data_IF_923177480274
#
_entry.id   IF_923177480274
#
_cell.length_a   1.000
_cell.length_b   1.000
_cell.length_c   1.000
_cell.angle_alpha   90.00
_cell.angle_beta   90.00
_cell.angle_gamma   90.00
#
_symmetry.space_group_name_H-M   'P 1'
#
loop_
_entity.id
_entity.type
_entity.pdbx_description
1 polymer ?
#
# COMPACT_ATOMS: atom_id res chain seq x y z
N UNK A 1 24.94 6.18 15.91
CA UNK A 1 25.10 7.47 16.72
C UNK A 1 26.47 8.31 16.64
N UNK A 2 27.40 7.21 17.48
CA UNK A 2 28.82 8.02 17.79
C UNK A 2 29.14 8.51 16.17
N UNK A 3 29.63 7.87 15.48
CA UNK A 3 30.01 7.93 13.95
C UNK A 3 29.07 9.28 13.12
N UNK A 4 27.93 9.71 13.55
CA UNK A 4 26.94 10.70 13.05
C UNK A 4 27.31 11.92 13.77
N UNK A 5 27.48 11.84 15.04
CA UNK A 5 27.68 12.88 15.99
C UNK A 5 28.96 13.36 15.61
N UNK A 6 30.78 12.74 15.53
CA UNK A 6 31.65 13.22 15.01
C UNK A 6 31.65 13.80 13.59
N UNK A 7 31.46 13.04 12.46
CA UNK A 7 30.64 13.94 11.46
C UNK A 7 29.97 15.27 11.32
N UNK A 8 29.00 15.28 12.18
CA UNK A 8 28.17 16.45 12.66
C UNK A 8 29.07 17.64 13.66
N UNK A 9 29.61 17.16 14.16
CA UNK A 9 30.43 18.00 15.01
C UNK A 9 31.71 18.65 13.98
N UNK A 10 32.63 17.94 13.57
CA UNK A 10 33.62 18.34 12.33
C UNK A 10 32.68 19.22 10.85
N UNK A 11 31.57 18.88 10.53
CA UNK A 11 30.89 19.65 9.43
C UNK A 11 30.38 20.68 10.02
N UNK A 12 29.56 20.81 11.15
CA UNK A 12 29.60 22.42 11.80
C UNK A 12 30.51 23.32 12.43
N UNK A 13 31.70 22.39 12.56
CA UNK A 13 32.97 23.40 13.08
C UNK A 13 33.68 23.89 11.74
N UNK A 14 33.61 22.94 10.80
CA UNK A 14 34.00 23.46 9.43
C UNK A 14 32.85 24.71 8.44
N UNK A 15 32.03 24.52 8.77
CA UNK A 15 30.83 25.27 8.25
C UNK A 15 30.80 26.70 9.44
N UNK A 16 31.06 26.93 10.03
CA UNK A 16 31.36 28.06 11.49
C UNK A 16 32.28 28.32 10.90
N UNK A 17 33.73 27.64 10.56
CA UNK A 17 34.92 28.35 10.57
C UNK A 17 35.14 29.52 9.09
N UNK A 18 34.45 29.17 8.10
CA UNK A 18 34.60 29.42 6.95
C UNK A 18 33.23 30.55 6.96
N UNK A 19 32.32 30.52 7.44
CA UNK A 19 31.47 31.67 7.71
C UNK A 19 31.93 32.75 8.39
N UNK A 20 32.77 32.27 9.44
CA UNK A 20 33.57 33.09 10.35
C UNK A 20 34.65 33.97 9.77
N UNK A 21 35.43 33.27 9.01
CA UNK A 21 36.48 33.93 8.25
C UNK A 21 35.84 34.55 6.83
N UNK A 22 35.06 34.47 6.02
CA UNK A 22 34.16 34.85 5.38
C UNK A 22 33.79 36.68 5.83
N UNK A 23 32.91 36.42 7.06
CA UNK A 23 32.58 37.88 8.00
C UNK A 23 34.30 38.58 8.64
N UNK A 24 35.24 37.84 8.49
CA UNK A 24 36.56 38.58 8.90
C UNK A 24 36.93 39.16 7.98
N UNK A 25 37.30 39.20 6.34
CA UNK A 25 37.52 39.61 5.68
C UNK A 25 36.56 40.32 5.07
N UNK A 26 35.52 40.59 5.17
CA UNK A 26 34.50 41.18 4.48
C UNK A 26 33.47 41.50 5.72
N UNK A 27 33.48 43.69 5.67
CA UNK A 27 32.93 44.02 6.48
C UNK A 27 31.14 43.81 6.54
N UNK A 28 31.07 43.97 5.08
CA UNK A 28 29.64 43.86 4.87
C UNK A 28 28.74 42.66 4.91
N UNK A 29 27.86 42.06 5.28
CA UNK A 29 26.92 41.00 4.76
C UNK A 29 26.85 40.58 3.59
N UNK A 30 26.42 40.99 2.83
CA UNK A 30 26.00 41.08 1.31
C UNK A 30 27.27 40.57 0.34
N UNK A 31 28.49 41.05 0.76
CA UNK A 31 29.81 40.62 0.33
C UNK A 31 30.36 39.68 0.78
N UNK A 32 30.06 38.93 2.29
CA UNK A 32 30.33 37.99 3.01
C UNK A 32 29.83 36.65 2.29
N UNK A 33 28.29 37.32 1.98
CA UNK A 33 27.13 36.32 1.27
C UNK A 33 28.05 35.88 -0.15
N UNK A 34 28.26 37.02 -0.99
CA UNK A 34 28.80 36.53 -2.05
C UNK A 34 30.07 36.27 -2.23
N UNK A 35 30.74 36.06 -1.19
CA UNK A 35 32.06 35.25 -1.31
C UNK A 35 32.01 34.01 -0.98
N UNK A 36 31.14 33.85 -0.37
CA UNK A 36 30.63 32.07 -0.06
C UNK A 36 30.09 31.49 -1.15
N UNK A 37 29.20 32.39 -1.52
CA UNK A 37 28.10 31.42 -2.72
C UNK A 37 29.26 31.35 -4.40
N UNK A 38 30.39 32.40 -4.23
CA UNK A 38 31.25 32.44 -5.54
C UNK A 38 32.20 31.24 -5.22
N UNK A 39 32.56 31.02 -3.88
CA UNK A 39 33.71 29.97 -3.50
C UNK A 39 33.40 28.40 -3.87
N UNK A 40 33.52 27.85 -4.22
CA UNK A 40 33.21 26.48 -4.75
C UNK A 40 33.14 25.34 -3.20
N UNK A 41 34.07 25.61 -2.91
CA UNK A 41 35.00 25.08 -1.34
C UNK A 41 34.00 25.78 -0.50
N UNK A 42 33.64 26.88 -0.09
CA UNK A 42 32.62 26.98 1.05
C UNK A 42 31.54 26.83 0.66
N UNK A 43 31.04 27.04 -0.63
CA UNK A 43 29.57 26.10 -0.96
C UNK A 43 29.76 24.70 -0.90
N UNK A 44 30.75 23.85 -0.85
CA UNK A 44 30.38 22.58 -1.13
C UNK A 44 30.41 21.92 1.02
N UNK A 45 31.21 22.68 1.58
CA UNK A 45 31.04 23.13 2.88
C UNK A 45 29.77 22.88 3.48
N UNK A 46 29.31 24.15 3.02
CA UNK A 46 27.44 24.96 3.47
C UNK A 46 26.81 23.64 3.37
N UNK A 47 26.89 23.40 1.67
CA UNK A 47 25.48 22.07 1.58
C UNK A 47 26.26 20.95 2.21
N UNK A 48 27.00 20.40 2.61
CA UNK A 48 27.51 19.33 3.86
C UNK A 48 26.97 19.55 4.74
N UNK A 49 26.83 20.31 5.97
CA UNK A 49 26.12 20.98 6.52
C UNK A 49 24.72 21.13 6.59
N UNK A 50 23.90 21.68 5.37
CA UNK A 50 22.91 21.43 4.84
C UNK A 50 21.89 19.73 5.01
N UNK A 51 23.14 18.83 3.87
CA UNK A 51 22.55 17.33 4.15
C UNK A 51 22.74 17.09 5.65
N UNK A 52 23.99 17.37 6.30
CA UNK A 52 23.75 16.58 7.97
C UNK A 52 22.44 17.10 8.65
N UNK A 53 22.22 18.54 8.12
CA UNK A 53 20.66 18.79 9.34
C UNK A 53 19.74 18.25 8.41
N UNK A 54 19.46 18.21 7.31
CA UNK A 54 18.25 16.97 6.49
C UNK A 54 18.49 15.82 7.04
N UNK A 55 19.73 15.19 7.29
CA UNK A 55 19.32 13.63 8.12
C UNK A 55 19.13 14.06 9.72
N UNK A 56 19.50 14.76 10.42
CA UNK A 56 18.98 15.28 11.67
C UNK A 56 17.24 15.70 11.53
N UNK A 57 16.87 16.29 10.48
CA UNK A 57 15.45 16.36 10.32
C UNK A 57 14.78 15.04 10.73
N UNK A 58 15.54 14.14 9.12
CA UNK A 58 14.51 13.03 8.99
C UNK A 58 14.73 11.89 9.94
N UNK A 59 15.66 11.97 11.03
CA UNK A 59 15.57 11.12 12.03
C UNK A 59 14.47 11.57 13.15
N UNK A 60 14.37 13.20 13.35
CA UNK A 60 13.31 13.38 14.01
C UNK A 60 12.07 13.32 14.08
N UNK A 61 11.26 13.31 12.42
CA UNK A 61 10.55 13.08 12.18
C UNK A 61 9.98 11.82 12.30
N UNK A 62 11.02 10.86 11.51
CA UNK A 62 11.01 9.36 12.02
C UNK A 62 11.00 8.99 13.59
N UNK A 63 11.66 9.84 14.17
CA UNK A 63 11.41 8.97 15.47
C UNK A 63 9.84 9.67 16.04
N UNK A 64 9.67 11.03 15.88
CA UNK A 64 7.76 11.05 15.88
C UNK A 64 6.57 10.34 15.71
N UNK A 65 6.85 10.47 14.20
CA UNK A 65 5.73 9.67 13.36
C UNK A 65 5.78 7.92 13.61
N UNK A 66 7.01 7.32 13.19
CA UNK A 66 7.24 6.04 13.00
C UNK A 66 7.93 5.14 13.86
N UNK A 67 8.42 5.82 14.89
CA UNK A 67 8.85 5.36 15.88
C UNK A 67 9.97 4.29 15.45
N UNK A 68 10.40 3.03 16.41
CA UNK A 68 11.27 2.46 15.86
C UNK A 68 10.89 1.61 14.56
N UNK A 69 12.10 1.68 13.46
CA UNK A 69 12.12 0.94 12.43
C UNK A 69 12.23 -0.41 12.49
N UNK A 70 11.38 -1.07 11.33
CA UNK A 70 11.69 -2.45 11.22
C UNK A 70 12.70 -3.15 10.62
N UNK A 71 13.31 -4.33 10.72
CA UNK A 71 14.47 -4.62 9.88
C UNK A 71 14.33 -4.44 8.39
N UNK A 72 12.95 -4.83 8.02
CA UNK A 72 12.50 -5.38 6.54
C UNK A 72 12.18 -3.89 6.22
N UNK A 73 11.62 -2.84 7.08
CA UNK A 73 11.15 -1.23 6.51
C UNK A 73 12.46 -0.61 6.11
N UNK A 74 14.13 -1.23 6.70
CA UNK A 74 14.77 -0.57 6.55
C UNK A 74 16.09 -1.10 5.62
N UNK A 75 15.94 -2.41 5.15
CA UNK A 75 16.21 -3.46 4.04
C UNK A 75 15.34 -2.44 2.84
N UNK A 76 13.83 -2.36 2.46
CA UNK A 76 13.28 -1.58 1.76
C UNK A 76 14.01 -0.74 1.54
N UNK A 77 13.97 -0.19 2.33
CA UNK A 77 14.53 1.40 1.96
C UNK A 77 15.94 1.56 1.65
N UNK A 78 17.42 0.49 2.20
CA UNK A 78 18.44 0.74 1.45
C UNK A 78 18.08 0.32 -0.19
N UNK A 79 17.32 -0.22 -0.60
CA UNK A 79 17.25 -0.83 -1.87
C UNK A 79 16.32 -0.18 -3.01
N UNK A 80 15.47 0.56 -2.26
CA UNK A 80 14.74 1.88 -3.20
C UNK A 80 15.58 2.95 -3.34
N UNK A 81 16.37 3.03 -2.00
CA UNK A 81 17.26 4.66 -1.91
C UNK A 81 18.13 4.41 -3.41
N UNK A 82 18.59 3.14 -3.26
CA UNK A 82 20.19 3.14 -4.15
C UNK A 82 18.93 2.84 -5.42
N UNK A 83 18.02 2.55 -6.07
CA UNK A 83 17.57 2.85 -7.53
C UNK A 83 17.34 3.96 -7.72
N UNK A 84 16.57 5.05 -6.76
CA UNK A 84 16.39 6.20 -6.94
C UNK A 84 17.67 7.17 -7.29
N UNK A 85 18.62 7.00 -6.22
CA UNK A 85 20.25 7.76 -6.72
C UNK A 85 20.74 7.29 -8.46
N UNK A 86 20.60 5.99 -8.43
CA UNK A 86 20.59 5.68 -9.90
C UNK A 86 20.03 6.27 -11.18
N UNK A 87 18.72 6.30 -10.92
CA UNK A 87 17.80 7.16 -11.68
C UNK A 87 18.00 8.20 -11.74
N UNK A 88 18.25 9.09 -10.79
CA UNK A 88 18.19 10.61 -10.63
C UNK A 88 20.24 10.49 -11.61
N UNK A 89 21.01 9.96 -11.79
CA UNK A 89 22.12 10.05 -11.84
C UNK A 89 21.90 9.89 -13.50
N UNK A 90 20.51 8.97 -13.94
CA UNK A 90 20.65 8.89 -15.59
C UNK A 90 20.08 10.04 -15.98
N UNK A 91 19.10 10.64 -15.18
CA UNK A 91 18.41 11.82 -15.15
C UNK A 91 18.93 13.21 -15.47
N UNK A 92 20.28 13.23 -14.84
CA UNK A 92 21.24 13.85 -14.37
C UNK A 92 22.24 14.00 -16.44
N UNK A 93 21.73 13.15 -16.76
CA UNK A 93 22.32 12.88 -18.54
C UNK A 93 21.72 13.79 -19.50
N UNK A 94 20.68 13.88 -19.21
CA UNK A 94 19.59 14.94 -20.27
C UNK A 94 19.65 16.21 -19.98
N UNK A 95 19.84 16.61 -18.64
CA UNK A 95 19.62 18.03 -18.14
C UNK A 95 21.08 18.15 -17.24
N UNK A 96 22.31 17.74 -17.82
CA UNK A 96 23.69 18.27 -17.95
C UNK A 96 23.79 19.72 -17.02
N UNK A 97 23.64 20.20 -18.23
CA UNK A 97 23.76 21.82 -18.57
C UNK A 97 22.87 22.88 -17.50
N UNK A 98 21.89 22.06 -16.51
CA UNK A 98 21.11 22.72 -15.69
C UNK A 98 21.84 21.99 -14.22
N UNK A 99 22.40 21.40 -14.31
CA UNK A 99 23.54 21.22 -12.86
C UNK A 99 23.78 22.32 -12.16
N UNK A 100 22.66 22.73 -11.42
CA UNK A 100 23.02 24.06 -10.43
C UNK A 100 23.16 23.32 -8.84
N UNK A 101 23.19 24.61 -7.98
CA UNK A 101 23.11 24.37 -6.95
C UNK A 101 21.13 24.32 -5.88
N UNK A 102 20.32 24.38 -7.26
CA UNK A 102 18.90 24.45 -7.34
C UNK A 102 18.63 23.09 -7.37
N UNK A 103 19.74 22.42 -8.05
CA UNK A 103 19.19 20.97 -8.27
C UNK A 103 19.65 20.17 -6.89
N UNK A 104 20.62 20.10 -6.45
CA UNK A 104 20.99 19.48 -5.26
C UNK A 104 20.32 19.70 -4.26
N UNK A 105 19.96 20.81 -3.86
CA UNK A 105 18.75 21.11 -2.91
C UNK A 105 17.49 20.35 -3.86
N UNK A 106 16.82 20.83 -4.65
CA UNK A 106 15.75 20.02 -4.77
C UNK A 106 15.95 18.32 -4.83
N UNK A 107 16.93 17.50 -5.15
CA UNK A 107 17.00 16.57 -5.42
C UNK A 107 17.31 15.99 -3.90
N UNK A 108 17.84 16.72 -3.04
CA UNK A 108 17.85 16.15 -1.81
C UNK A 108 16.63 16.44 -0.99
N UNK A 109 15.98 17.25 -1.20
CA UNK A 109 14.01 17.43 -0.91
C UNK A 109 13.29 16.16 -1.00
N UNK A 110 13.87 16.10 -2.41
CA UNK A 110 13.04 14.71 -3.33
C UNK A 110 13.35 13.03 -2.71
N UNK A 111 14.70 13.34 -2.45
CA UNK A 111 14.95 11.88 -1.95
C UNK A 111 14.34 11.52 -0.76
N UNK A 112 14.58 13.09 0.51
CA UNK A 112 13.77 13.23 2.08
C UNK A 112 12.69 12.25 2.12
N UNK A 113 11.51 13.45 0.38
CA UNK A 113 10.56 12.88 0.56
C UNK A 113 9.76 11.47 0.23
N UNK A 114 10.81 10.82 -0.72
CA UNK A 114 10.61 9.08 -1.31
C UNK A 114 11.04 8.22 0.04
N UNK A 115 12.19 8.54 1.25
CA UNK A 115 12.02 8.25 2.52
C UNK A 115 10.54 7.96 2.77
N UNK A 116 10.27 8.55 3.41
CA UNK A 116 8.79 9.58 4.16
C UNK A 116 7.95 8.54 3.71
N UNK A 117 7.39 8.39 2.26
CA UNK A 117 6.67 7.67 1.33
C UNK A 117 6.81 6.22 1.21
N UNK A 118 8.03 5.90 1.42
CA UNK A 118 8.43 4.21 1.52
C UNK A 118 8.00 4.03 2.44
N UNK A 119 8.39 4.69 3.79
CA UNK A 119 8.03 4.16 5.08
C UNK A 119 6.80 3.72 5.61
N UNK A 120 5.76 5.23 5.01
CA UNK A 120 4.26 5.53 5.15
C UNK A 120 3.80 4.00 3.82
N UNK A 121 4.07 3.92 3.14
CA UNK A 121 3.86 2.27 2.46
C UNK A 121 4.09 1.59 3.37
N UNK A 122 4.98 0.93 3.62
CA UNK A 122 5.38 0.07 4.20
C UNK A 122 4.65 -0.02 5.37
N UNK A 123 4.32 1.08 6.44
CA UNK A 123 3.72 1.02 7.84
C UNK A 123 2.22 0.45 7.44
N UNK A 124 1.31 1.17 6.19
CA UNK A 124 0.20 1.02 5.56
C UNK A 124 0.00 -0.70 5.33
N UNK A 125 0.86 -1.18 4.77
CA UNK A 125 0.75 -2.71 4.11
C UNK A 125 1.09 -3.46 5.68
N UNK A 126 1.55 -3.12 5.92
CA UNK A 126 2.17 -4.08 8.03
C UNK A 126 0.89 -4.19 9.01
N UNK A 127 -0.19 -3.12 8.31
CA UNK A 127 -1.36 -3.23 9.16
C UNK A 127 -2.26 -4.10 9.31
N UNK A 128 -2.38 -4.94 8.11
CA UNK A 128 -3.24 -6.28 7.92
C UNK A 128 -2.39 -7.47 8.59
N UNK A 129 -1.25 -7.64 8.55
CA UNK A 129 -0.41 -8.34 9.97
C UNK A 129 -0.54 -8.37 11.22
N UNK A 130 -1.15 -6.73 12.01
CA UNK A 130 -0.92 -6.83 13.32
C UNK A 130 -2.35 -6.74 13.85
N UNK A 131 -3.17 -7.49 14.57
CA UNK A 131 -4.31 -7.85 15.16
C UNK A 131 -4.61 -6.77 16.06
N UNK A 132 -3.90 -5.65 16.39
CA UNK A 132 -4.31 -4.66 17.65
C UNK A 132 -3.88 -3.63 17.38
N UNK A 133 -4.25 -2.35 17.17
CA UNK A 133 -3.23 -1.35 16.20
C UNK A 133 -4.36 0.17 17.34
N UNK A 134 -3.34 0.46 18.20
CA UNK A 134 -3.39 1.72 18.99
C UNK A 134 -3.78 3.07 18.36
N UNK A 135 -4.79 3.73 18.70
CA UNK A 135 -4.93 5.07 18.43
C UNK A 135 -4.30 6.00 18.22
N UNK A 136 -2.69 6.25 18.77
CA UNK A 136 -1.73 6.76 18.98
C UNK A 136 -1.20 6.40 17.69
N UNK A 137 -1.11 5.10 16.40
CA UNK A 137 -0.51 4.71 15.48
C UNK A 137 -1.58 5.11 14.56
N UNK A 138 -2.66 5.11 14.62
CA UNK A 138 -4.03 6.06 13.78
C UNK A 138 -3.63 7.43 13.34
N UNK A 139 -3.50 8.42 14.71
CA UNK A 139 -2.90 9.70 14.70
C UNK A 139 -1.89 9.99 14.23
N UNK A 140 -0.71 9.33 14.18
CA UNK A 140 0.65 9.67 13.64
C UNK A 140 0.00 9.15 12.06
N UNK A 141 -0.07 8.23 11.95
CA UNK A 141 -0.31 7.78 10.13
C UNK A 141 -1.12 8.82 9.31
N UNK A 142 -2.60 9.22 9.85
CA UNK A 142 -3.14 10.45 9.53
C UNK A 142 -2.51 11.76 9.22
N UNK A 143 -1.63 12.07 10.30
CA UNK A 143 -0.98 13.11 10.77
C UNK A 143 0.15 13.41 9.23
N UNK A 144 1.19 12.02 9.44
CA UNK A 144 1.96 11.98 8.13
C UNK A 144 1.33 11.90 6.88
N UNK A 145 0.14 11.08 6.52
CA UNK A 145 -0.46 11.42 5.07
C UNK A 145 -0.99 12.83 4.92
N UNK A 146 -1.75 13.46 5.53
CA UNK A 146 -1.74 14.61 5.43
C UNK A 146 -0.93 15.99 5.26
N UNK A 147 0.29 15.59 6.05
CA UNK A 147 1.80 16.30 5.95
C UNK A 147 2.24 16.11 4.27
N UNK A 148 2.25 14.97 3.93
CA UNK A 148 2.97 14.58 2.66
C UNK A 148 1.98 14.87 1.61
N UNK A 149 0.79 14.71 1.65
CA UNK A 149 -0.19 15.16 0.54
C UNK A 149 -0.06 16.50 0.70
N UNK A 150 -0.02 17.22 1.68
CA UNK A 150 0.39 18.87 1.42
C UNK A 150 1.47 19.45 0.73
N UNK A 151 2.71 18.82 1.37
CA UNK A 151 3.82 18.74 0.89
C UNK A 151 3.90 18.90 -0.84
N UNK A 152 3.56 17.78 -1.28
CA UNK A 152 3.48 17.11 -2.77
C UNK A 152 3.10 17.84 -3.21
N UNK A 153 1.68 18.29 -3.20
CA UNK A 153 0.73 19.39 -3.79
C UNK A 153 1.32 20.76 -3.77
N UNK A 154 1.78 21.57 -2.70
CA UNK A 154 2.71 22.31 -2.56
C UNK A 154 3.75 22.38 -3.71
N UNK A 155 4.62 21.10 -3.94
CA UNK A 155 6.01 21.35 -4.77
C UNK A 155 5.79 20.83 -6.05
N UNK A 156 4.13 20.22 -6.66
CA UNK A 156 3.96 20.19 -7.50
C UNK A 156 3.42 21.52 -7.96
N UNK A 157 2.63 22.31 -7.22
CA UNK A 157 2.72 23.31 -7.60
C UNK A 157 3.46 24.84 -8.12
N UNK A 158 4.58 24.09 -6.94
CA UNK A 158 5.79 25.17 -7.16
C UNK A 158 6.16 24.50 -8.31
N UNK A 159 6.87 23.40 -8.65
CA UNK A 159 7.71 23.55 -9.96
C UNK A 159 6.24 23.43 -11.00
N UNK A 160 5.19 23.21 -11.63
CA UNK A 160 4.47 23.76 -12.27
C UNK A 160 4.43 25.59 -12.50
N UNK A 161 4.60 26.29 -11.50
CA UNK A 161 4.37 27.31 -11.62
C UNK A 161 6.01 27.87 -12.55
N UNK A 162 6.80 27.10 -12.20
CA UNK A 162 8.25 27.76 -12.20
C UNK A 162 8.66 27.13 -13.85
N UNK A 163 7.77 25.66 -14.40
CA UNK A 163 7.70 25.55 -15.31
C UNK A 163 7.05 26.90 -16.67
N UNK A 164 5.59 27.32 -15.93
CA UNK A 164 5.10 27.70 -16.84
C UNK A 164 5.81 29.13 -17.00
N UNK A 165 6.14 29.80 -15.84
CA UNK A 165 6.90 31.26 -15.75
C UNK A 165 8.29 31.20 -16.58
N UNK A 166 9.18 30.32 -16.69
CA UNK A 166 10.45 30.14 -17.27
C UNK A 166 10.72 29.07 -18.23
N UNK A 167 9.30 28.52 -18.32
CA UNK A 167 9.46 27.13 -20.07
C UNK A 167 9.63 25.96 -19.37
N UNK A 168 10.31 25.05 -19.71
CA UNK A 168 10.88 23.77 -19.92
C UNK A 168 12.05 24.21 -19.49
N UNK A 169 12.13 23.73 -17.94
CA UNK A 169 13.43 23.62 -17.72
C UNK A 169 13.22 21.65 -16.65
N UNK A 170 14.39 21.65 -16.02
CA UNK A 170 14.88 20.58 -15.06
C UNK A 170 13.36 20.08 -14.05
N UNK A 171 12.85 21.46 -13.82
CA UNK A 171 11.93 21.19 -12.77
C UNK A 171 10.70 20.30 -13.25
N UNK A 172 10.41 20.20 -14.52
CA UNK A 172 9.50 19.07 -15.42
C UNK A 172 9.50 17.42 -14.95
N UNK A 173 10.92 16.88 -14.32
CA UNK A 173 11.20 16.05 -13.69
C UNK A 173 11.08 15.67 -12.41
N UNK A 174 11.83 17.03 -11.53
CA UNK A 174 10.75 16.97 -10.45
C UNK A 174 9.55 17.33 -9.87
N UNK A 175 8.84 18.24 -11.19
CA UNK A 175 7.02 17.98 -11.23
C UNK A 175 6.71 16.23 -11.57
N UNK A 176 6.81 15.95 -11.89
CA UNK A 176 7.08 14.52 -12.46
C UNK A 176 6.97 13.62 -11.29
N UNK A 177 8.50 13.36 -10.60
CA UNK A 177 8.42 12.55 -9.44
C UNK A 177 7.03 12.95 -7.95
N UNK A 178 7.17 14.57 -8.08
CA UNK A 178 6.26 14.46 -7.18
C UNK A 178 4.60 14.17 -7.07
N UNK A 179 4.22 14.11 -8.82
CA UNK A 179 3.36 13.64 -9.07
C UNK A 179 2.71 11.72 -8.67
N UNK A 180 4.28 11.75 -8.70
CA UNK A 180 3.81 9.95 -8.70
C UNK A 180 4.13 9.81 -7.28
N UNK A 181 4.72 10.18 -6.33
CA UNK A 181 5.07 10.46 -4.95
C UNK A 181 3.05 10.75 -4.46
N UNK A 182 2.75 11.67 -4.88
CA UNK A 182 1.05 11.86 -4.32
C UNK A 182 0.19 10.69 -4.77
N UNK A 183 0.53 10.66 -6.17
CA UNK A 183 -0.11 9.17 -6.93
C UNK A 183 -0.54 8.42 -6.10
N UNK A 184 0.88 8.00 -5.96
CA UNK A 184 1.27 6.39 -4.78
C UNK A 184 0.85 6.89 -2.85
N UNK A 185 0.80 7.80 -2.83
CA UNK A 185 0.38 7.89 -1.21
C UNK A 185 -0.73 8.03 -0.83
N UNK A 186 -1.43 8.45 -2.41
CA UNK A 186 -3.40 8.87 -2.55
C UNK A 186 -3.88 7.30 -2.64
N UNK A 187 -3.04 5.93 -3.35
CA UNK A 187 -3.35 4.92 -3.35
C UNK A 187 -3.29 4.03 -1.59
N UNK A 188 -2.23 4.46 -1.07
CA UNK A 188 -2.02 3.92 0.24
C UNK A 188 -2.99 4.26 0.88
N UNK A 189 -3.19 5.60 0.81
CA UNK A 189 -4.25 6.24 1.67
C UNK A 189 -5.84 5.49 1.59
N UNK A 190 -6.20 5.25 0.38
CA UNK A 190 -7.48 4.14 0.54
C UNK A 190 -7.37 2.85 1.03
N UNK A 191 -5.67 2.19 0.66
CA UNK A 191 -5.70 1.46 1.74
C UNK A 191 -6.01 1.11 3.09
N UNK A 192 -5.23 2.23 3.99
CA UNK A 192 -5.28 2.36 5.05
C UNK A 192 -6.84 2.86 5.65
N UNK A 193 -7.02 3.04 4.83
CA UNK A 193 -8.99 3.16 4.65
C UNK A 193 -9.52 2.20 4.81
N UNK A 194 -9.27 1.43 3.88
CA UNK A 194 -9.85 0.33 3.58
C UNK A 194 -9.56 -0.62 5.07
N UNK A 195 -8.23 -0.87 5.50
CA UNK A 195 -7.76 -2.07 6.48
C UNK A 195 -8.27 -1.14 7.71
N UNK A 196 -8.31 0.17 7.79
CA UNK A 196 -9.60 0.67 9.66
C UNK A 196 -10.93 0.32 9.27
N UNK A 197 -11.35 0.29 8.03
CA UNK A 197 -12.72 -0.01 8.46
C UNK A 197 -13.17 -1.76 8.31
N UNK A 198 -11.88 -2.76 7.92
CA UNK A 198 -11.70 -4.29 8.10
C UNK A 198 -11.81 -4.11 9.19
N UNK A 199 -10.72 -3.82 10.06
CA UNK A 199 -10.59 -3.79 11.73
C UNK A 199 -11.67 -3.72 12.55
N UNK A 200 -12.39 -2.50 12.29
CA UNK A 200 -13.83 -2.29 12.92
C UNK A 200 -15.42 -3.37 12.42
N UNK A 201 -15.28 -4.27 11.27
CA UNK A 201 -16.49 -4.80 11.16
C UNK A 201 -15.86 -6.32 11.71
N UNK A 202 -16.75 -6.85 12.42
CA UNK A 202 -16.87 -8.24 13.50
C UNK A 202 -17.10 -8.79 12.59
N UNK A 203 -17.78 -9.14 11.31
CA UNK A 203 -17.73 -10.15 9.98
C UNK A 203 -16.18 -10.28 9.60
N UNK A 204 -16.07 -11.62 8.99
CA UNK A 204 -15.28 -11.18 7.89
C UNK A 204 -15.45 -10.75 6.67
N UNK A 205 -14.89 -9.56 5.94
CA UNK A 205 -15.03 -8.91 4.93
C UNK A 205 -14.40 -9.55 3.54
N UNK A 206 -15.42 -10.53 2.74
CA UNK A 206 -15.09 -11.13 2.10
C UNK A 206 -14.83 -10.42 0.98
N UNK A 207 -14.94 -8.91 0.34
CA UNK A 207 -14.92 -8.41 -0.80
C UNK A 207 -13.70 -7.47 -0.99
N UNK A 208 -12.75 -7.49 0.66
CA UNK A 208 -11.90 -6.20 0.56
C UNK A 208 -10.88 -6.83 -0.44
N UNK A 209 -10.48 -8.04 -0.43
CA UNK A 209 -9.35 -8.33 -1.50
C UNK A 209 -9.78 -8.07 -3.15
N UNK A 210 -10.99 -7.84 -3.29
CA UNK A 210 -11.33 -7.15 -4.51
C UNK A 210 -11.19 -5.62 -4.56
N UNK A 211 -11.90 -4.87 -3.67
CA UNK A 211 -11.43 -3.08 -3.32
C UNK A 211 -10.08 -3.09 -3.49
N UNK A 212 -9.10 -4.21 -2.48
CA UNK A 212 -7.74 -3.66 -2.65
C UNK A 212 -7.04 -3.65 -4.31
N UNK A 213 -7.45 -5.20 -4.49
CA UNK A 213 -7.09 -5.19 -5.52
C UNK A 213 -7.80 -3.95 -7.23
N UNK A 214 -8.86 -3.40 -6.59
CA UNK A 214 -9.56 -2.42 -7.75
C UNK A 214 -8.70 -1.36 -7.13
N UNK A 215 -8.32 -1.01 -5.90
CA UNK A 215 -7.49 0.36 -6.21
C UNK A 215 -6.59 0.12 -6.49
N UNK A 216 -5.32 -0.93 -6.69
CA UNK A 216 -4.00 -1.05 -6.71
C UNK A 216 -4.26 -1.39 -8.09
N UNK A 217 -5.12 -1.33 -9.15
CA UNK A 217 -5.22 -1.70 -10.39
C UNK A 217 -5.47 0.10 -11.00
N UNK A 218 -6.50 0.96 -10.58
CA UNK A 218 -6.42 2.37 -10.91
C UNK A 218 -5.69 3.41 -10.24
N UNK A 219 -4.69 2.57 -9.08
CA UNK A 219 -3.34 3.46 -8.76
C UNK A 219 -2.28 3.23 -10.18
N UNK A 220 -2.44 1.97 -10.11
CA UNK A 220 -1.51 1.57 -11.57
C UNK A 220 -1.75 2.08 -12.73
N UNK A 221 -3.38 2.51 -13.32
CA UNK A 221 -3.51 2.91 -14.30
C UNK A 221 -3.71 5.20 -14.35
N UNK A 222 -3.61 5.16 -13.22
CA UNK A 222 -3.14 6.59 -13.06
C UNK A 222 -1.75 6.62 -12.96
N UNK A 223 -0.76 6.13 -12.62
CA UNK A 223 0.65 5.91 -12.71
C UNK A 223 1.35 6.31 -14.22
N UNK A 224 0.31 5.27 -14.76
CA UNK A 224 0.49 4.90 -16.22
C UNK A 224 0.57 6.07 -17.15
N UNK A 225 -0.87 6.48 -17.02
CA UNK A 225 -0.99 7.38 -17.68
C UNK A 225 -0.24 8.51 -17.06
N UNK A 226 0.06 8.76 -16.24
CA UNK A 226 1.43 10.01 -16.02
C UNK A 226 2.78 10.11 -16.25
N UNK A 227 3.48 8.20 -16.61
CA UNK A 227 4.55 8.01 -16.78
C UNK A 227 4.56 8.05 -18.00
N UNK A 228 3.52 7.88 -19.43
CA UNK A 228 3.29 8.32 -20.84
C UNK A 228 3.30 9.36 -20.71
N UNK A 229 2.41 10.63 -19.84
CA UNK A 229 2.11 11.65 -20.70
C UNK A 229 3.68 12.67 -20.61
N UNK A 230 4.17 12.55 -19.01
CA UNK A 230 5.82 13.11 -18.80
C UNK A 230 6.60 12.41 -20.03
N UNK A 231 6.59 10.96 -19.83
CA UNK A 231 7.32 10.62 -21.52
C UNK A 231 7.17 11.13 -22.63
N UNK A 232 6.16 11.56 -23.02
CA UNK A 232 6.00 12.26 -24.07
C UNK A 232 6.13 13.71 -24.31
N UNK A 233 6.12 14.39 -23.43
CA UNK A 233 7.13 15.97 -22.87
C UNK A 233 8.11 15.96 -22.56
N UNK A 234 9.29 14.73 -22.23
CA UNK A 234 10.19 14.64 -22.15
C UNK A 234 10.66 14.30 -23.98
N UNK A 235 10.21 13.87 -24.29
CA UNK A 235 10.48 13.10 -25.82
C UNK A 235 10.44 14.33 -26.65
N UNK A 236 9.39 15.25 -26.78
CA UNK A 236 9.37 16.53 -27.48
C UNK A 236 10.06 17.14 -27.43
N UNK A 237 10.35 17.75 -25.61
CA UNK A 237 11.56 18.59 -25.49
C UNK A 237 13.15 18.56 -25.70
N UNK A 238 13.25 17.38 -25.28
CA UNK A 238 14.66 16.75 -24.92
C UNK A 238 14.88 16.06 -25.87
N UNK A 239 13.56 14.73 -26.16
CA UNK A 239 14.45 13.73 -26.50
C UNK A 239 14.58 12.70 -25.76
N UNK A 240 15.03 11.50 -26.19
CA UNK A 240 14.85 9.93 -25.42
C UNK A 240 15.10 10.17 -23.92
N UNK A 241 13.88 10.21 -22.92
CA UNK A 241 14.03 9.96 -21.60
C UNK A 241 14.19 8.59 -21.10
N UNK A 242 16.07 7.93 -21.44
CA UNK A 242 16.13 6.64 -21.11
C UNK A 242 16.27 6.12 -19.60
N UNK A 243 16.53 7.65 -18.27
CA UNK A 243 16.25 7.35 -16.82
C UNK A 243 14.20 6.56 -16.52
N UNK A 244 13.32 6.82 -17.81
CA UNK A 244 11.80 6.67 -17.67
C UNK A 244 11.19 5.67 -17.99
N UNK A 245 11.64 4.70 -19.32
CA UNK A 245 11.50 3.68 -19.53
C UNK A 245 11.64 2.31 -18.95
N UNK A 246 12.39 2.52 -18.03
CA UNK A 246 12.16 1.20 -16.67
C UNK A 246 11.04 0.95 -16.52
N UNK A 247 10.68 2.44 -15.68
CA UNK A 247 9.47 2.49 -14.74
C UNK A 247 8.38 2.36 -15.51
N UNK A 248 7.83 3.22 -17.13
CA UNK A 248 7.20 2.64 -17.98
C UNK A 248 6.91 1.37 -18.11
N UNK A 249 7.74 0.81 -18.41
CA UNK A 249 7.95 -0.71 -18.89
C UNK A 249 7.19 -1.77 -17.34
N UNK A 250 7.54 -1.22 -16.19
CA UNK A 250 7.58 -1.75 -15.00
C UNK A 250 5.76 -1.82 -14.55
N UNK A 251 5.48 -0.33 -14.85
CA UNK A 251 4.37 -0.22 -14.04
C UNK A 251 3.55 -0.77 -15.49
N UNK A 252 3.33 -0.51 -16.64
CA UNK A 252 3.06 -0.83 -17.99
C UNK A 252 2.90 -2.85 -17.68
N UNK A 253 3.57 -3.38 -17.61
CA UNK A 253 3.75 -5.04 -17.34
C UNK A 253 3.09 -5.28 -16.11
N UNK A 254 3.03 -4.62 -14.77
CA UNK A 254 2.02 -4.55 -13.94
C UNK A 254 0.63 -4.66 -14.20
N UNK A 255 -0.22 -3.40 -14.61
CA UNK A 255 -0.94 -3.08 -15.24
C UNK A 255 -1.79 -4.39 -15.86
N UNK A 256 -0.92 -4.83 -17.14
CA UNK A 256 -1.59 -5.79 -18.22
C UNK A 256 -1.66 -7.13 -17.39
N UNK A 257 -0.72 -7.24 -16.62
CA UNK A 257 -1.04 -8.58 -15.63
C UNK A 257 -2.50 -8.10 -15.06
N UNK A 258 -2.35 -7.42 -14.13
CA UNK A 258 -3.83 -6.91 -13.56
C UNK A 258 -4.74 -7.67 -14.28
N UNK A 259 -5.05 -6.50 -15.38
CA UNK A 259 -5.83 -7.14 -16.12
C UNK A 259 -6.32 -8.31 -16.54
N UNK A 260 -5.29 -9.07 -16.88
CA UNK A 260 -4.99 -10.25 -17.11
C UNK A 260 -5.87 -11.00 -15.85
N UNK A 261 -5.14 -10.99 -14.74
CA UNK A 261 -5.82 -11.84 -13.93
C UNK A 261 -7.42 -10.95 -13.30
N UNK A 262 -7.76 -9.75 -13.81
CA UNK A 262 -9.37 -9.52 -13.52
C UNK A 262 -10.16 -10.13 -14.55
N UNK A 263 -9.76 -10.75 -15.74
CA UNK A 263 -10.55 -10.76 -17.06
C UNK A 263 -10.43 -12.25 -16.39
N UNK A 264 -9.54 -13.27 -16.05
CA UNK A 264 -9.79 -14.63 -15.55
C UNK A 264 -10.44 -14.47 -14.38
N UNK A 265 -10.45 -13.54 -13.52
CA UNK A 265 -11.41 -13.70 -12.06
C UNK A 265 -12.91 -13.83 -12.76
N UNK A 266 -13.25 -13.03 -13.75
CA UNK A 266 -13.93 -12.86 -14.26
C UNK A 266 -15.21 -13.45 -14.95
N UNK A 267 -14.31 -14.50 -15.96
CA UNK A 267 -14.33 -15.42 -16.58
C UNK A 267 -14.77 -16.87 -16.00
N UNK A 268 -13.90 -16.96 -14.07
CA UNK A 268 -13.62 -18.08 -13.74
C UNK A 268 -15.35 -18.17 -12.94
N UNK A 269 -15.77 -16.24 -12.56
CA UNK A 269 -16.70 -16.32 -11.39
C UNK A 269 -17.86 -16.47 -12.30
N UNK A 270 -18.29 -15.79 -13.47
CA UNK A 270 -18.95 -15.53 -14.68
C UNK A 270 -20.54 -17.13 -14.97
N UNK A 271 -19.40 -18.09 -14.39
CA UNK A 271 -20.55 -19.69 -14.80
C UNK A 271 -20.19 -20.57 -13.90
N UNK A 272 -19.76 -20.09 -12.20
CA UNK A 272 -19.40 -20.82 -10.80
C UNK A 272 -20.42 -21.59 -10.59
N UNK A 273 -22.19 -20.87 -10.73
CA UNK A 273 -23.27 -21.53 -10.63
C UNK A 273 -23.78 -22.53 -11.54
N UNK A 274 -23.72 -22.31 -12.75
CA UNK A 274 -23.67 -22.90 -14.09
C UNK A 274 -23.08 -24.18 -14.25
N UNK A 275 -21.83 -24.25 -14.04
CA UNK A 275 -20.62 -25.31 -13.63
C UNK A 275 -20.32 -26.01 -12.96
N UNK A 276 -21.16 -25.70 -11.56
CA UNK A 276 -20.65 -27.00 -10.52
C UNK A 276 -21.94 -26.72 -9.56
N UNK A 277 -23.19 -28.16 -9.77
CA UNK A 277 -24.25 -28.59 -9.63
C UNK A 277 -23.91 -28.77 -7.90
N UNK A 278 -25.27 -27.80 -7.44
CA UNK A 278 -25.21 -28.08 -6.14
C UNK A 278 -25.37 -29.10 -5.23
N UNK A 279 -25.05 -29.45 -4.08
CA UNK A 279 -24.76 -30.85 -3.61
C UNK A 279 -26.20 -31.28 -2.87
N UNK A 280 -26.82 -32.41 -3.03
CA UNK A 280 -27.88 -32.98 -3.18
C UNK A 280 -27.83 -33.18 -1.55
N UNK A 281 -28.81 -33.29 -0.32
CA UNK A 281 -28.82 -33.35 1.03
C UNK A 281 -28.28 -35.01 1.11
N UNK A 282 -28.71 -36.15 0.13
CA UNK A 282 -28.33 -37.47 0.38
C UNK A 282 -26.77 -37.69 0.35
N UNK A 283 -26.52 -36.80 -1.29
CA UNK A 283 -25.11 -37.06 -1.28
C UNK A 283 -23.88 -36.33 0.27
N UNK A 284 -24.38 -35.27 0.79
CA UNK A 284 -24.14 -34.68 1.83
C UNK A 284 -23.86 -35.53 3.48
N UNK A 285 -25.13 -35.94 3.12
CA UNK A 285 -25.30 -37.21 4.25
C UNK A 285 -24.33 -38.65 3.96
N UNK A 286 -23.95 -38.85 2.98
CA UNK A 286 -23.46 -40.15 2.11
C UNK A 286 -21.63 -39.62 2.66
N UNK A 287 -20.82 -38.28 2.74
CA UNK A 287 -19.89 -38.13 2.89
C UNK A 287 -19.38 -38.38 4.83
N UNK A 288 -18.24 -39.17 4.34
CA UNK A 288 -17.83 -39.06 5.71
C UNK A 288 -17.42 -38.86 6.75
N UNK A 289 -17.21 -36.80 5.95
CA UNK A 289 -16.77 -36.01 6.71
C UNK A 289 -17.34 -34.65 6.65
N UNK A 290 -18.57 -34.38 7.01
CA UNK A 290 -18.92 -33.10 6.96
C UNK A 290 -18.94 -31.42 6.72
N UNK A 291 -17.38 -31.78 7.15
CA UNK A 291 -16.55 -30.23 7.30
C UNK A 291 -15.84 -30.07 5.98
N UNK A 292 -16.07 -28.67 5.63
CA UNK A 292 -15.19 -28.01 4.92
C UNK A 292 -13.53 -27.99 4.64
N UNK A 293 -12.92 -28.59 3.98
CA UNK A 293 -11.58 -28.48 4.33
C UNK A 293 -10.57 -26.62 4.16
N UNK A 294 -11.73 -26.04 3.42
CA UNK A 294 -10.84 -24.53 3.20
C UNK A 294 -11.23 -24.16 4.59
N UNK A 295 -12.22 -23.64 5.12
CA UNK A 295 -13.15 -23.02 6.19
C UNK A 295 -12.85 -23.31 7.84
N UNK A 296 -13.30 -25.65 7.31
CA UNK A 296 -12.83 -25.96 8.66
C UNK A 296 -14.48 -25.93 8.95
N UNK A 297 -15.49 -25.81 8.31
CA UNK A 297 -16.89 -26.02 9.13
C UNK A 297 -17.77 -26.53 8.52
N UNK A 298 -19.06 -27.56 8.94
CA UNK A 298 -19.92 -28.20 8.81
C UNK A 298 -20.64 -27.76 7.50
N UNK A 299 -20.62 -28.40 6.21
CA UNK A 299 -21.20 -28.33 5.39
C UNK A 299 -23.17 -28.36 5.65
N UNK A 300 -24.07 -27.85 5.33
CA UNK A 300 -25.18 -27.80 5.87
C UNK A 300 -26.11 -27.85 4.40
N UNK A 301 -26.68 -28.96 4.47
CA UNK A 301 -27.90 -28.84 3.26
C UNK A 301 -29.09 -27.98 3.26
N UNK A 302 -29.50 -27.19 2.03
CA UNK A 302 -30.91 -26.44 2.22
C UNK A 302 -31.91 -27.68 3.55
N UNK A 303 -32.48 -27.49 4.01
CA UNK A 303 -33.64 -28.06 4.22
C UNK A 303 -34.75 -27.64 3.75
N UNK A 304 -35.29 -27.79 2.80
CA UNK A 304 -36.29 -27.49 2.21
C UNK A 304 -37.27 -27.37 3.48
N UNK A 305 -37.98 -26.24 3.76
CA UNK A 305 -39.12 -26.78 4.82
C UNK A 305 -40.65 -27.03 4.52
N UNK A 306 -40.50 -28.60 4.46
CA UNK A 306 -41.89 -29.15 3.97
C UNK A 306 -42.66 -28.66 4.76
N UNK A 307 -43.74 -28.30 4.49
CA UNK A 307 -45.12 -27.92 5.47
C UNK A 307 -45.96 -28.80 6.56
N UNK A 308 -45.87 -28.59 7.72
CA UNK A 308 -46.31 -28.91 8.82
C UNK A 308 -47.43 -29.77 7.87
N UNK A 309 -47.60 -31.29 8.07
CA UNK A 309 -48.49 -32.52 7.81
C UNK A 309 -49.30 -32.30 9.18
N UNK A 310 -50.46 -32.61 8.87
CA UNK A 310 -51.39 -32.83 10.14
C UNK A 310 -51.67 -33.92 10.56
N UNK A 311 -51.73 -34.06 11.80
CA UNK A 311 -52.35 -35.57 12.51
C UNK A 311 -52.66 -35.10 13.37
N UNK A 312 -54.26 -35.49 13.50
CA UNK A 312 -54.94 -35.30 15.01
C UNK A 312 -55.17 -36.67 14.97
N UNK A 313 -55.74 -37.31 15.92
CA UNK A 313 -56.27 -37.91 16.63
C UNK A 313 -55.77 -39.01 17.72
N UNK A 314 -55.85 -39.01 18.66
CA UNK A 314 -55.99 -40.33 19.98
C UNK A 314 -54.61 -41.11 20.40
N UNK A 315 -54.51 -41.20 21.67
CA UNK A 315 -55.37 -41.50 22.75
C UNK A 315 -54.46 -41.67 24.02
N UNK A 316 -54.75 -41.00 25.19
CA UNK A 316 -54.61 -41.54 26.41
C UNK A 316 -53.17 -41.36 27.58
N UNK A 317 -53.15 -40.96 28.43
CA UNK A 317 -52.04 -40.51 29.47
C UNK A 317 -52.32 -42.13 30.53
N UNK A 318 -51.22 -42.08 31.40
CA UNK A 318 -50.44 -41.01 32.30
C UNK A 318 -48.99 -41.62 32.21
N UNK A 319 -47.97 -40.47 32.62
CA UNK A 319 -46.62 -41.18 33.67
C UNK A 319 -46.72 -41.92 34.61
N UNK A 320 -45.49 -42.13 35.24
CA UNK A 320 -45.01 -41.57 36.26
C UNK A 320 -43.32 -41.07 36.66
N UNK A 321 -42.93 -40.21 37.40
CA UNK A 321 -41.69 -39.50 37.95
C UNK A 321 -40.44 -40.59 37.88
N UNK A 322 -39.44 -40.43 37.28
CA UNK A 322 -38.50 -41.00 38.09
C UNK A 322 -36.88 -40.03 37.73
N UNK A 323 -35.93 -39.44 38.99
CA UNK A 323 -35.47 -38.45 38.57
C UNK A 323 -34.05 -38.75 37.95
N UNK A 324 -32.90 -38.42 37.57
CA UNK A 324 -31.72 -38.84 37.29
C UNK A 324 -30.54 -37.74 36.22
N UNK A 325 -29.97 -37.05 36.75
CA UNK A 325 -28.53 -36.47 36.22
C UNK A 325 -28.54 -35.72 35.08
N UNK A 326 -27.99 -34.60 35.56
CA UNK A 326 -26.68 -33.43 34.77
C UNK A 326 -26.51 -33.82 33.39
N UNK A 327 -26.54 -32.65 32.24
CA UNK A 327 -25.60 -32.61 31.51
C UNK A 327 -25.93 -31.00 31.38
N UNK A 328 -25.40 -29.99 31.30
CA UNK A 328 -25.66 -28.31 31.25
C UNK A 328 -25.14 -28.52 29.16
N UNK A 329 -26.27 -28.23 28.55
CA UNK A 329 -26.46 -27.76 27.32
C UNK A 329 -26.24 -26.08 27.43
N UNK A 330 -24.91 -25.66 26.72
CA UNK A 330 -24.61 -24.40 26.85
C UNK A 330 -26.21 -23.87 25.65
N UNK A 331 -26.72 -22.90 25.62
CA UNK A 331 -27.62 -22.45 24.60
C UNK A 331 -27.35 -21.89 23.10
N UNK A 332 -27.60 -22.32 22.20
CA UNK A 332 -27.66 -22.37 20.79
C UNK A 332 -27.72 -21.03 20.56
N UNK A 333 -26.57 -19.87 20.23
CA UNK A 333 -27.01 -18.62 19.51
C UNK A 333 -27.40 -19.18 18.36
N UNK A 334 -28.66 -18.53 18.37
CA UNK A 334 -29.89 -18.16 17.54
C UNK A 334 -29.49 -17.27 16.39
N UNK A 335 -28.53 -17.68 15.71
CA UNK A 335 -28.40 -17.51 14.07
C UNK A 335 -29.72 -17.70 13.37
N UNK A 336 -30.53 -16.30 12.71
CA UNK A 336 -31.58 -16.22 11.85
C UNK A 336 -30.53 -16.44 10.65
N UNK A 337 -31.28 -17.26 9.57
CA UNK A 337 -30.71 -17.68 8.44
C UNK A 337 -31.33 -16.45 7.54
N UNK A 338 -30.47 -15.91 7.29
CA UNK A 338 -30.42 -14.60 6.20
C UNK A 338 -30.45 -15.18 4.60
N UNK A 339 -31.75 -15.63 4.26
CA UNK A 339 -31.61 -16.49 2.94
C UNK A 339 -31.24 -15.45 2.03
N UNK A 340 -29.84 -16.11 1.53
CA UNK A 340 -29.27 -16.11 0.39
C UNK A 340 -28.92 -17.21 -0.40
N UNK A 341 -28.90 -17.32 -1.75
CA UNK A 341 -28.82 -18.72 -2.21
C UNK A 341 -27.75 -19.12 -2.18
N UNK A 342 -26.18 -18.34 -1.55
CA UNK A 342 -24.78 -18.28 -1.73
C UNK A 342 -24.40 -19.01 -0.53
N UNK A 343 -24.71 -19.93 0.45
CA UNK A 343 -24.21 -20.85 0.74
C UNK A 343 -24.70 -22.43 0.95
N UNK A 344 -25.17 -22.85 -0.53
CA UNK A 344 -25.37 -23.66 -1.23
C UNK A 344 -23.90 -24.62 -1.67
N UNK A 345 -23.43 -25.82 -0.30
CA UNK A 345 -22.14 -26.83 -1.12
C UNK A 345 -22.61 -26.80 -2.33
N UNK A 346 -21.27 -27.01 -3.57
CA UNK A 346 -20.84 -27.39 -4.85
C UNK A 346 -20.26 -28.06 -4.93
N UNK A 347 -20.57 -29.18 -6.01
CA UNK A 347 -19.38 -30.35 -6.45
C UNK A 347 -18.59 -30.41 -7.28
N UNK A 348 -17.86 -30.16 -7.10
CA UNK A 348 -16.89 -30.66 -8.25
C UNK A 348 -16.59 -32.13 -9.28
N UNK A 349 -16.11 -31.74 -10.27
CA UNK A 349 -16.06 -32.90 -11.03
C UNK A 349 -15.19 -34.24 -10.54
N UNK A 350 -14.19 -33.52 -9.06
CA UNK A 350 -13.54 -35.14 -8.73
C UNK A 350 -14.38 -35.43 -7.68
N UNK A 351 -15.91 -35.09 -7.48
CA UNK A 351 -16.41 -35.49 -6.29
C UNK A 351 -16.33 -34.66 -5.26
N UNK A 352 -15.11 -33.74 -4.88
CA UNK A 352 -15.49 -32.87 -3.43
C UNK A 352 -16.55 -31.98 -3.68
N UNK A 353 -16.57 -31.53 -2.35
CA UNK A 353 -17.65 -31.38 -1.98
C UNK A 353 -17.42 -29.87 -0.88
N UNK A 354 -18.15 -28.60 -1.29
CA UNK A 354 -16.89 -27.23 -0.72
C UNK A 354 -17.86 -26.28 -0.34
N UNK A 355 -18.01 -25.25 0.52
CA UNK A 355 -19.07 -24.19 0.54
C UNK A 355 -18.85 -23.33 -0.64
N UNK A 356 -19.97 -22.78 -1.47
CA UNK A 356 -19.49 -21.99 -2.47
C UNK A 356 -18.91 -20.49 -2.30
N UNK A 357 -18.91 -20.22 -1.02
CA UNK A 357 -18.06 -19.06 -1.05
C UNK A 357 -16.47 -19.31 -0.71
N UNK A 358 -16.31 -20.77 -0.40
CA UNK A 358 -15.21 -21.07 -0.01
C UNK A 358 -14.26 -21.99 -1.22
N UNK A 359 -15.48 -22.38 -2.01
CA UNK A 359 -15.04 -22.78 -3.44
C UNK A 359 -14.69 -21.69 -4.39
N UNK A 360 -15.57 -20.52 -4.35
CA UNK A 360 -14.94 -18.93 -5.29
C UNK A 360 -14.04 -18.79 -4.42
N UNK A 361 -13.91 -18.06 -3.10
CA UNK A 361 -12.18 -17.89 -2.99
C UNK A 361 -10.97 -18.66 -2.93
N UNK A 362 -11.43 -20.06 -3.07
CA UNK A 362 -9.91 -21.04 -3.67
C UNK A 362 -9.60 -20.82 -4.86
N UNK A 363 -10.52 -20.56 -5.89
CA UNK A 363 -10.81 -20.22 -7.42
C UNK A 363 -10.42 -19.11 -7.73
N UNK A 364 -10.46 -17.96 -6.59
CA UNK A 364 -9.44 -17.05 -7.20
C UNK A 364 -8.14 -17.40 -6.93
N UNK A 365 -7.34 -17.98 -6.29
CA UNK A 365 -6.17 -18.03 -6.16
C UNK A 365 -5.23 -19.21 -6.89
N UNK A 366 -6.26 -20.52 -7.08
CA UNK A 366 -5.77 -21.60 -8.06
C UNK A 366 -6.74 -22.22 -8.26
N UNK A 367 -6.87 -22.63 -9.77
CA UNK A 367 -7.60 -23.26 -10.64
C UNK A 367 -7.75 -24.38 -10.41
N UNK A 368 -6.90 -25.50 -9.48
CA UNK A 368 -7.27 -26.37 -8.71
C UNK A 368 -8.07 -27.09 -8.12
N UNK A 369 -8.50 -28.32 -7.65
CA UNK A 369 -9.17 -28.71 -6.61
C UNK A 369 -8.41 -29.06 -5.37
N UNK A 370 -9.25 -28.02 -4.11
CA UNK A 370 -8.56 -27.74 -2.81
C UNK A 370 -7.79 -29.04 -2.33
N UNK A 371 -7.50 -30.16 -2.76
CA UNK A 371 -7.56 -31.60 -1.99
C UNK A 371 -6.40 -31.97 -2.92
N UNK A 372 -5.85 -31.11 -4.11
CA UNK A 372 -4.93 -31.85 -4.94
C UNK A 372 -3.35 -31.67 -4.96
#
# INVERSE_FOLDING_TARGET
MARLAVYGAISTLLAGAVIANAFAQRSNFYAACIYLYRSNACMMIILNLGLFLTIIAGQLVQIIFFGNLRTLEVEHLYERAWYAVTETCLAMTIFKDEFDTRFVVMFTVLLFLKVFHWLCMDRVDSMEQSPEIPLSFHVRMVTMIAMLVSLDVLLVYHAVNIVTLKGPNMMIMFGFEYTLLATSLMASFGKYVLHTIDMRTEDPWENKSMLLFYLDLVADFVKLVTYLLFFMVILVCYGLPLHIIRDVYMTMRSFLQKCKDLIQYRKATRNMNERYPDASPAELAALSDPICIICREEMVGHHSNAPAGQNAAGTTAPAPAAAGAQQQARPASNTRPTGSSTNVPKKLPCGHIFHFHCLKSWLERQQSCPTW
#
